data_IF_360384533072
#
_entry.id   IF_360384533072
#
_cell.length_a   1.000
_cell.length_b   1.000
_cell.length_c   1.000
_cell.angle_alpha   90.00
_cell.angle_beta   90.00
_cell.angle_gamma   90.00
#
_symmetry.space_group_name_H-M   'P 1'
#
loop_
_entity.id
_entity.type
_entity.pdbx_description
1 polymer ?
#
# COMPACT_ATOMS: atom_id res chain seq x y z
N UNK A 1 10.04 2.24 21.73
CA UNK A 1 9.39 2.00 22.80
C UNK A 1 7.95 1.68 23.11
N UNK A 2 7.18 2.30 22.36
CA UNK A 2 5.64 2.75 22.59
C UNK A 2 5.18 1.52 22.16
N UNK A 3 5.34 1.07 21.01
CA UNK A 3 4.59 0.12 20.31
C UNK A 3 4.52 -1.12 20.85
N UNK A 4 6.47 -1.81 21.70
CA UNK A 4 5.89 -2.64 22.81
C UNK A 4 5.59 -2.40 23.90
N UNK A 5 5.18 -1.49 24.20
CA UNK A 5 4.68 -0.96 25.95
C UNK A 5 3.42 -1.38 25.48
N UNK A 6 2.34 -0.59 24.22
CA UNK A 6 1.39 -1.21 24.09
C UNK A 6 1.13 -2.49 23.88
N UNK A 7 2.22 -3.28 23.03
CA UNK A 7 1.54 -4.77 23.06
C UNK A 7 1.96 -5.69 24.39
N UNK A 8 2.35 -5.32 25.26
CA UNK A 8 2.59 -5.67 26.74
C UNK A 8 1.24 -5.49 27.29
N UNK A 9 0.82 -4.41 27.36
CA UNK A 9 -0.25 -3.98 27.73
C UNK A 9 -1.58 -4.85 27.55
N UNK A 10 -1.99 -4.87 26.00
CA UNK A 10 -3.00 -5.51 25.58
C UNK A 10 -2.98 -7.17 26.11
N UNK A 11 -1.69 -7.45 25.62
CA UNK A 11 -1.28 -9.34 26.58
C UNK A 11 -1.61 -9.15 27.76
N UNK A 12 -1.48 -8.47 28.55
CA UNK A 12 -1.62 -8.19 29.76
C UNK A 12 -3.01 -8.61 30.41
N UNK A 13 -4.14 -7.30 29.49
CA UNK A 13 -5.52 -6.80 29.55
C UNK A 13 -6.20 -8.52 29.25
N UNK A 14 -5.55 -9.39 28.01
CA UNK A 14 -6.23 -10.66 27.38
C UNK A 14 -6.22 -12.09 29.26
N UNK A 15 -5.33 -11.72 30.02
CA UNK A 15 -5.23 -12.20 30.92
C UNK A 15 -6.35 -12.01 32.20
N UNK A 16 -6.97 -10.60 31.85
CA UNK A 16 -7.97 -10.85 33.23
C UNK A 16 -9.30 -10.34 32.91
N UNK A 17 -9.41 -10.41 31.38
CA UNK A 17 -10.62 -9.86 30.42
C UNK A 17 -11.27 -11.25 29.98
N UNK A 18 -12.45 -11.47 30.61
CA UNK A 18 -13.24 -12.90 30.40
C UNK A 18 -14.34 -13.06 29.27
N UNK A 19 -14.93 -11.69 28.86
CA UNK A 19 -16.41 -11.68 27.59
C UNK A 19 -15.32 -11.80 26.75
N UNK A 20 -16.05 -12.68 26.07
CA UNK A 20 -15.49 -13.08 24.39
C UNK A 20 -15.54 -11.63 23.11
N UNK A 21 -16.16 -11.07 23.85
CA UNK A 21 -16.37 -9.77 22.51
C UNK A 21 -15.01 -8.90 22.75
N UNK A 22 -15.09 -8.55 24.22
CA UNK A 22 -13.93 -7.57 24.59
C UNK A 22 -12.71 -8.16 24.24
N UNK A 23 -12.83 -9.63 24.58
CA UNK A 23 -11.44 -10.18 24.40
C UNK A 23 -11.10 -10.20 22.67
N UNK A 24 -11.92 -10.50 21.77
CA UNK A 24 -11.88 -10.13 20.31
C UNK A 24 -11.53 -8.51 20.06
N UNK A 25 -12.38 -7.46 20.93
CA UNK A 25 -11.60 -6.04 20.97
C UNK A 25 -10.11 -5.89 21.02
N UNK A 26 -9.60 -6.87 22.12
CA UNK A 26 -8.32 -6.60 22.01
C UNK A 26 -7.25 -7.57 21.28
N UNK A 27 -7.87 -8.17 20.65
CA UNK A 27 -6.95 -9.36 19.84
C UNK A 27 -6.99 -8.14 18.37
N UNK A 28 -8.45 -7.84 17.74
CA UNK A 28 -8.38 -6.85 16.70
C UNK A 28 -6.95 -5.69 17.14
N UNK A 29 -6.95 -5.24 18.29
CA UNK A 29 -6.44 -3.99 18.66
C UNK A 29 -4.76 -4.15 18.51
N UNK A 30 -4.59 -5.57 19.17
CA UNK A 30 -3.48 -6.34 18.66
C UNK A 30 -2.67 -6.55 17.02
N UNK A 31 -3.97 -6.71 16.13
CA UNK A 31 -3.77 -7.14 14.83
C UNK A 31 -3.14 -5.61 14.33
N UNK A 32 -3.81 -4.88 14.66
CA UNK A 32 -4.13 -3.07 14.10
C UNK A 32 -2.58 -2.58 14.34
N UNK A 33 -2.07 -2.93 16.04
CA UNK A 33 -0.35 -2.91 16.07
C UNK A 33 0.54 -3.53 15.31
N UNK A 34 0.29 -4.92 15.47
CA UNK A 34 1.13 -5.79 14.21
C UNK A 34 1.34 -5.45 12.90
N UNK A 35 0.04 -5.28 12.60
CA UNK A 35 -0.42 -4.59 11.03
C UNK A 35 0.90 -3.32 10.55
N UNK A 36 0.63 -2.92 11.62
CA UNK A 36 1.56 -0.95 12.07
C UNK A 36 2.53 -1.47 11.83
N UNK A 37 3.46 -2.26 12.89
CA UNK A 37 4.71 -2.66 12.91
C UNK A 37 5.57 -3.94 12.01
N UNK A 38 4.46 -3.55 10.64
CA UNK A 38 4.65 -4.60 9.25
C UNK A 38 5.07 -5.75 9.89
N UNK A 39 4.40 -7.09 10.93
CA UNK A 39 4.45 -8.11 11.13
C UNK A 39 3.08 -8.34 11.09
N UNK A 40 2.96 -8.63 9.40
CA UNK A 40 1.62 -9.17 9.27
C UNK A 40 1.32 -10.90 9.93
N UNK A 41 2.63 -11.76 9.93
CA UNK A 41 2.26 -12.87 9.95
C UNK A 41 1.29 -12.97 11.58
N UNK A 42 2.10 -11.92 12.40
CA UNK A 42 1.50 -11.90 14.08
C UNK A 42 0.18 -11.22 13.80
N UNK A 43 -0.03 -10.00 13.27
CA UNK A 43 -1.42 -9.34 12.61
C UNK A 43 -2.44 -10.70 12.37
N UNK A 44 -2.28 -11.59 11.67
CA UNK A 44 -2.84 -12.66 11.11
C UNK A 44 -3.05 -13.65 12.29
N UNK A 45 -1.96 -14.21 13.15
CA UNK A 45 -2.33 -14.81 13.67
C UNK A 45 -3.60 -14.61 15.34
N UNK A 46 -3.08 -13.01 15.75
CA UNK A 46 -3.90 -12.52 16.47
C UNK A 46 -5.54 -12.18 16.17
N UNK A 47 -5.59 -11.93 14.85
CA UNK A 47 -7.03 -11.76 13.96
C UNK A 47 -7.69 -12.82 13.97
N UNK A 48 -6.95 -14.03 13.43
CA UNK A 48 -7.43 -15.73 13.59
C UNK A 48 -7.85 -16.01 15.23
N UNK A 49 -7.35 -15.89 16.53
CA UNK A 49 -7.36 -15.91 17.61
C UNK A 49 -9.01 -14.78 17.78
N UNK A 50 -8.63 -13.69 17.53
CA UNK A 50 -10.12 -13.08 17.50
C UNK A 50 -11.47 -13.74 16.69
N UNK A 51 -11.98 -14.10 15.79
CA UNK A 51 -12.61 -15.31 14.91
C UNK A 51 -13.16 -16.27 16.31
N UNK A 52 -11.79 -17.00 16.62
CA UNK A 52 -12.06 -18.18 17.27
C UNK A 52 -13.22 -17.80 18.66
N UNK A 53 -12.73 -16.28 19.27
CA UNK A 53 -13.38 -15.83 20.38
C UNK A 53 -14.36 -15.77 20.10
N UNK A 54 -15.17 -15.78 19.41
CA UNK A 54 -16.58 -15.56 18.80
C UNK A 54 -16.98 -16.26 18.03
N UNK A 55 -16.59 -17.82 18.24
CA UNK A 55 -16.57 -19.03 17.12
C UNK A 55 -16.94 -19.05 15.69
N UNK A 56 -16.35 -18.04 15.35
CA UNK A 56 -15.67 -17.98 13.60
C UNK A 56 -14.76 -18.71 13.57
N UNK A 57 -14.70 -19.19 12.38
CA UNK A 57 -13.74 -19.40 11.24
C UNK A 57 -13.16 -18.75 10.51
N UNK A 58 -11.69 -18.63 10.34
CA UNK A 58 -11.16 -17.53 9.48
C UNK A 58 -11.90 -18.44 7.90
N UNK A 59 -11.99 -17.74 7.26
CA UNK A 59 -12.50 -18.11 5.88
C UNK A 59 -11.32 -18.79 5.43
N UNK A 60 -11.16 -19.24 4.53
CA UNK A 60 -10.35 -19.68 3.51
C UNK A 60 -10.19 -19.03 1.95
N UNK A 61 -8.90 -18.62 1.88
CA UNK A 61 -8.78 -18.32 0.85
C UNK A 61 -8.92 -18.79 -1.06
N UNK A 62 -10.69 -18.99 -0.94
CA UNK A 62 -11.14 -19.86 -2.04
C UNK A 62 -12.67 -19.04 -2.78
N UNK A 63 -12.40 -19.41 -4.31
CA UNK A 63 -13.74 -19.24 -4.71
C UNK A 63 -14.99 -20.03 -4.57
N UNK A 64 -14.23 -21.38 -3.81
CA UNK A 64 -15.90 -21.60 -3.13
C UNK A 64 -16.55 -21.37 -2.12
N UNK A 65 -15.56 -20.88 -0.99
CA UNK A 65 -15.85 -20.00 0.30
C UNK A 65 -16.45 -18.35 -0.51
N UNK A 66 -16.13 -17.51 -0.86
CA UNK A 66 -16.31 -16.65 -1.99
C UNK A 66 -18.00 -16.99 -2.21
N UNK A 67 -17.68 -17.68 -3.02
CA UNK A 67 -19.75 -18.37 -3.13
C UNK A 67 -20.73 -18.94 -2.35
N UNK A 68 -20.09 -19.65 -0.68
CA UNK A 68 -20.83 -19.74 0.19
C UNK A 68 -20.86 -18.50 0.81
N UNK A 69 -20.35 -18.04 1.19
CA UNK A 69 -20.62 -16.18 1.77
C UNK A 69 -21.80 -15.58 0.73
N UNK A 70 -21.72 -15.77 -0.31
CA UNK A 70 -22.48 -14.51 -1.24
C UNK A 70 -23.52 -15.51 -1.16
N UNK A 71 -24.32 -16.78 -1.49
CA UNK A 71 -25.54 -17.67 -0.77
C UNK A 71 -25.95 -17.30 -0.07
N UNK A 72 -25.30 -17.22 1.47
CA UNK A 72 -25.55 -16.93 2.68
C UNK A 72 -26.57 -15.60 2.77
N UNK A 73 -25.65 -14.90 2.55
CA UNK A 73 -26.02 -13.10 1.81
C UNK A 73 -27.20 -13.24 1.51
N UNK A 74 -27.09 -13.47 0.53
CA UNK A 74 -28.54 -13.60 -0.49
C UNK A 74 -29.94 -13.86 0.03
N UNK A 75 -29.90 -15.18 0.98
CA UNK A 75 -30.83 -15.52 2.30
C UNK A 75 -31.60 -14.72 3.20
N UNK A 76 -30.35 -13.82 3.59
CA UNK A 76 -30.25 -13.27 4.44
C UNK A 76 -30.93 -11.53 4.05
N UNK A 77 -31.32 -11.15 3.19
CA UNK A 77 -31.19 -10.25 2.97
C UNK A 77 -33.25 -10.38 2.91
N UNK A 78 -34.08 -11.39 3.31
CA UNK A 78 -34.89 -11.78 3.42
C UNK A 78 -35.43 -11.80 5.15
N UNK A 79 -34.56 -11.85 5.94
CA UNK A 79 -34.73 -11.41 7.31
C UNK A 79 -34.52 -10.08 7.85
N UNK A 80 -35.47 -9.11 7.90
CA UNK A 80 -35.01 -7.98 8.68
C UNK A 80 -35.95 -8.24 9.92
N UNK A 81 -35.48 -8.48 11.21
CA UNK A 81 -35.43 -8.30 12.45
C UNK A 81 -34.90 -7.47 13.07
N UNK A 82 -35.50 -6.63 14.11
CA UNK A 82 -35.61 -5.28 14.78
C UNK A 82 -34.26 -5.23 15.82
N UNK A 83 -33.45 -4.28 15.65
CA UNK A 83 -32.24 -4.40 16.57
C UNK A 83 -32.66 -3.45 17.83
N UNK A 84 -33.31 -4.40 18.86
CA UNK A 84 -33.86 -3.33 19.60
C UNK A 84 -32.99 -3.52 21.60
N UNK A 85 -31.84 -4.05 21.37
CA UNK A 85 -31.15 -4.28 22.44
C UNK A 85 -29.32 -3.86 22.37
N UNK A 86 -29.18 -2.75 23.46
CA UNK A 86 -28.01 -2.25 22.98
C UNK A 86 -26.72 -3.50 22.86
N UNK A 87 -26.92 -4.40 23.78
CA UNK A 87 -26.03 -5.67 23.77
C UNK A 87 -25.42 -6.36 22.16
N UNK A 88 -26.76 -6.14 22.12
CA UNK A 88 -26.72 -6.60 20.06
C UNK A 88 -25.97 -5.75 19.11
N UNK A 89 -26.59 -4.20 19.73
CA UNK A 89 -25.23 -3.38 18.91
C UNK A 89 -23.94 -3.12 19.24
N UNK A 90 -23.83 -3.86 20.24
CA UNK A 90 -22.05 -3.71 20.99
C UNK A 90 -21.47 -5.04 20.09
N UNK A 91 -22.35 -5.66 19.98
CA UNK A 91 -21.72 -6.98 19.68
C UNK A 91 -21.13 -6.87 17.82
N UNK A 92 -22.41 -6.41 17.21
CA UNK A 92 -22.44 -6.09 15.97
C UNK A 92 -20.96 -4.97 15.37
N UNK A 93 -20.91 -3.84 16.10
CA UNK A 93 -19.51 -3.20 16.55
C UNK A 93 -18.70 -3.96 15.99
N UNK A 94 -18.39 -4.77 17.35
CA UNK A 94 -17.45 -6.00 17.48
C UNK A 94 -17.06 -6.64 15.80
N UNK A 95 -17.91 -7.25 15.40
CA UNK A 95 -18.04 -8.35 14.30
C UNK A 95 -17.57 -7.38 12.54
N UNK A 96 -17.96 -5.81 12.89
CA UNK A 96 -17.70 -5.12 12.02
C UNK A 96 -16.37 -4.71 11.89
N UNK A 97 -15.77 -3.90 13.22
CA UNK A 97 -13.98 -4.09 12.99
C UNK A 97 -13.80 -5.06 13.09
N UNK A 98 -14.08 -6.53 13.27
CA UNK A 98 -13.27 -7.73 12.77
C UNK A 98 -13.40 -7.88 11.10
N UNK A 99 -14.60 -7.91 10.75
CA UNK A 99 -14.55 -7.74 9.48
C UNK A 99 -13.78 -6.67 8.31
N UNK A 100 -13.75 -5.34 9.41
CA UNK A 100 -13.00 -4.09 8.42
C UNK A 100 -11.39 -4.65 8.52
N UNK A 101 -10.95 -5.29 9.21
CA UNK A 101 -9.23 -5.60 9.91
C UNK A 101 -8.76 -6.97 9.16
N UNK A 102 -9.83 -7.92 8.93
CA UNK A 102 -9.82 -9.02 7.91
C UNK A 102 -9.90 -8.17 6.72
N UNK A 103 -10.24 -7.73 5.79
CA UNK A 103 -9.81 -6.63 4.70
C UNK A 103 -8.76 -6.31 4.45
N UNK A 104 -8.15 -5.37 5.58
CA UNK A 104 -7.50 -4.64 5.62
C UNK A 104 -6.27 -5.59 5.02
N UNK A 105 -6.03 -7.04 6.53
CA UNK A 105 -4.79 -7.83 6.60
C UNK A 105 -4.79 -8.95 5.38
N UNK A 106 -6.13 -8.92 4.84
CA UNK A 106 -6.26 -9.65 3.38
C UNK A 106 -5.42 -9.23 2.10
N UNK A 107 -6.18 -7.69 2.09
CA UNK A 107 -4.87 -6.40 1.17
C UNK A 107 -3.62 -7.03 1.28
N UNK A 108 -2.89 -6.75 2.38
CA UNK A 108 -1.19 -7.00 2.48
C UNK A 108 -0.78 -8.50 2.39
N UNK A 109 -1.63 -9.21 2.71
CA UNK A 109 -1.49 -10.99 2.44
C UNK A 109 -1.94 -10.92 1.30
N UNK A 110 -2.58 -10.81 0.02
CA UNK A 110 -2.71 -11.44 -1.27
C UNK A 110 -3.78 -11.68 -1.25
N UNK A 111 -4.74 -12.04 -0.37
CA UNK A 111 -6.20 -12.71 -0.46
C UNK A 111 -7.03 -12.23 -1.12
N UNK A 112 -7.18 -12.54 -2.56
CA UNK A 112 -8.48 -11.60 -3.27
C UNK A 112 -9.65 -12.25 -2.67
N UNK A 113 -9.78 -13.62 -2.28
CA UNK A 113 -10.97 -14.29 -2.25
C UNK A 113 -11.43 -13.17 -0.48
N UNK A 114 -10.82 -13.64 0.22
CA UNK A 114 -10.62 -12.73 1.44
C UNK A 114 -10.99 -11.53 1.82
N UNK A 115 -10.48 -11.12 1.08
CA UNK A 115 -11.04 -9.80 0.72
C UNK A 115 -12.81 -9.17 0.37
N UNK A 116 -13.02 -10.00 -0.74
CA UNK A 116 -14.49 -9.84 -1.50
C UNK A 116 -15.66 -10.44 -0.38
N UNK A 117 -14.79 -11.40 0.45
CA UNK A 117 -15.30 -12.08 1.76
C UNK A 117 -16.19 -11.03 3.12
N UNK A 118 -14.75 -10.50 3.15
CA UNK A 118 -14.51 -9.30 3.91
C UNK A 118 -15.69 -8.70 4.17
N UNK A 119 -15.82 -8.17 2.67
CA UNK A 119 -16.97 -6.98 1.94
C UNK A 119 -18.24 -7.53 2.16
N UNK A 120 -19.11 -8.84 1.81
CA UNK A 120 -20.24 -9.34 1.80
C UNK A 120 -20.67 -9.88 3.15
N UNK A 121 -19.81 -10.66 4.19
CA UNK A 121 -20.20 -11.29 5.24
C UNK A 121 -20.33 -10.24 6.38
N UNK A 122 -20.12 -8.61 5.75
CA UNK A 122 -20.51 -7.82 7.33
C UNK A 122 -21.24 -6.60 6.08
N UNK A 123 -21.78 -6.75 5.29
CA UNK A 123 -22.57 -6.18 5.11
C UNK A 123 -23.96 -5.94 5.86
N UNK A 124 -24.51 -7.30 6.30
CA UNK A 124 -25.82 -6.81 6.99
C UNK A 124 -25.84 -6.16 7.78
N UNK A 125 -24.98 -6.50 8.60
CA UNK A 125 -24.40 -5.92 10.08
C UNK A 125 -24.00 -4.42 10.05
N UNK A 126 -23.19 -3.74 9.32
CA UNK A 126 -23.43 -2.81 8.81
C UNK A 126 -24.35 -1.42 8.86
N UNK A 127 -25.64 -2.54 7.75
CA UNK A 127 -26.25 -1.46 7.47
C UNK A 127 -27.39 -1.65 8.49
N UNK A 128 -27.74 -2.62 9.59
CA UNK A 128 -28.29 -2.77 10.51
C UNK A 128 -28.10 -1.72 11.44
N UNK A 129 -26.41 -1.76 11.41
CA UNK A 129 -25.90 -0.30 12.78
C UNK A 129 -26.60 0.83 12.18
N UNK A 130 -27.33 1.37 11.01
CA UNK A 130 -27.66 2.95 10.23
C UNK A 130 -26.19 3.64 10.09
N UNK A 131 -26.27 4.75 10.33
CA UNK A 131 -25.51 5.98 10.20
C UNK A 131 -24.41 5.62 11.39
N UNK A 132 -23.22 5.03 11.12
CA UNK A 132 -22.28 4.81 12.66
C UNK A 132 -20.90 4.93 11.29
N UNK A 133 -19.82 4.64 12.42
CA UNK A 133 -18.64 4.48 11.68
C UNK A 133 -18.07 3.12 11.22
N UNK A 134 -18.41 2.11 12.05
CA UNK A 134 -18.56 0.99 11.04
C UNK A 134 -19.32 0.76 9.62
N UNK A 135 -20.35 1.70 9.25
CA UNK A 135 -21.19 1.89 8.10
C UNK A 135 -20.67 2.45 7.21
N UNK A 136 -20.06 3.67 7.37
CA UNK A 136 -19.22 4.37 7.02
C UNK A 136 -17.27 3.66 6.64
N UNK A 137 -16.86 2.46 7.12
CA UNK A 137 -16.00 1.81 6.82
C UNK A 137 -16.24 0.76 6.13
N UNK A 138 -17.62 0.33 6.32
CA UNK A 138 -17.94 -0.87 5.30
C UNK A 138 -17.67 -0.28 3.72
N UNK A 139 -18.96 1.25 3.61
CA UNK A 139 -18.61 1.14 2.49
C UNK A 139 -17.70 2.38 1.76
N UNK A 140 -16.58 2.76 2.35
CA UNK A 140 -15.65 3.35 2.24
C UNK A 140 -14.77 1.73 1.49
N UNK A 141 -14.30 1.02 2.27
CA UNK A 141 -13.59 -0.34 2.19
C UNK A 141 -13.68 -1.08 1.24
N UNK A 142 -14.95 -1.26 1.14
CA UNK A 142 -16.05 -1.65 0.03
C UNK A 142 -15.83 -1.18 -1.39
N UNK A 143 -15.56 0.20 -1.32
CA UNK A 143 -15.61 1.15 -2.43
C UNK A 143 -13.79 0.62 -3.04
N UNK A 144 -13.43 1.09 -2.04
CA UNK A 144 -11.58 0.71 -2.89
C UNK A 144 -11.25 -1.12 -3.63
N UNK A 145 -12.08 -1.74 -2.43
CA UNK A 145 -12.44 -3.19 -3.19
C UNK A 145 -12.41 -2.97 -4.27
N UNK A 146 -13.80 -2.67 -4.86
CA UNK A 146 -14.44 -2.98 -5.89
C UNK A 146 -13.54 -1.97 -6.71
N UNK A 147 -12.71 -0.93 -6.62
CA UNK A 147 -11.82 0.05 -7.00
C UNK A 147 -10.71 -1.20 -8.05
N UNK A 148 -10.07 -2.05 -6.77
CA UNK A 148 -9.14 -2.82 -6.88
C UNK A 148 -9.13 -3.60 -7.78
N UNK A 149 -10.70 -4.49 -7.89
CA UNK A 149 -10.90 -5.64 -9.24
C UNK A 149 -11.91 -5.05 -10.16
N UNK A 150 -11.94 -3.20 -10.41
CA UNK A 150 -11.73 -3.33 -11.93
C UNK A 150 -13.62 -2.68 -11.96
N UNK A 151 -14.38 -2.39 -10.81
CA UNK A 151 -15.66 -2.36 -10.96
C UNK A 151 -16.13 -0.80 -10.49
N UNK A 152 -15.53 0.08 -11.58
CA UNK A 152 -15.47 1.68 -11.27
C UNK A 152 -16.66 2.23 -10.88
N UNK A 153 -17.92 2.10 -11.81
CA UNK A 153 -19.34 2.45 -11.35
C UNK A 153 -19.59 2.32 -10.31
N UNK A 154 -19.50 0.79 -9.42
CA UNK A 154 -19.84 0.18 -8.36
C UNK A 154 -19.47 1.39 -6.95
N UNK A 155 -17.90 1.13 -7.21
CA UNK A 155 -16.62 2.13 -6.39
C UNK A 155 -17.52 3.11 -5.96
N UNK A 156 -17.09 3.99 -7.45
CA UNK A 156 -17.71 5.35 -7.62
C UNK A 156 -19.47 5.51 -6.78
N UNK A 157 -20.47 4.33 -7.17
CA UNK A 157 -21.64 4.53 -6.02
C UNK A 157 -21.81 4.19 -4.50
N UNK A 158 -20.76 3.49 -4.15
CA UNK A 158 -20.22 3.47 -2.98
C UNK A 158 -19.67 4.33 -1.80
N UNK A 159 -19.09 4.86 -2.67
CA UNK A 159 -18.45 6.57 -2.11
C UNK A 159 -19.08 7.41 -1.59
N UNK A 160 -20.09 7.82 -2.91
CA UNK A 160 -21.08 8.29 -2.85
C UNK A 160 -21.84 8.41 -1.12
N UNK A 161 -22.37 7.52 -0.62
CA UNK A 161 -22.47 6.69 0.23
C UNK A 161 -21.73 6.97 1.56
N UNK A 162 -20.59 6.49 1.25
CA UNK A 162 -19.37 6.85 2.55
C UNK A 162 -19.80 8.30 2.89
N UNK A 163 -19.46 9.37 1.64
CA UNK A 163 -19.86 10.48 2.16
C UNK A 163 -21.00 11.10 2.84
N UNK A 164 -22.07 10.30 2.15
CA UNK A 164 -23.94 10.72 2.82
C UNK A 164 -23.53 10.31 3.93
N UNK A 165 -22.83 9.33 4.49
CA UNK A 165 -23.01 8.95 5.83
C UNK A 165 -22.00 9.65 6.22
N UNK A 166 -20.64 9.86 6.28
CA UNK A 166 -19.87 11.07 7.02
C UNK A 166 -20.34 12.53 7.40
N UNK A 167 -21.22 12.85 6.40
CA UNK A 167 -22.06 14.12 6.40
C UNK A 167 -22.98 13.96 7.35
N UNK A 168 -23.79 12.78 7.48
CA UNK A 168 -24.97 12.60 8.41
C UNK A 168 -24.41 12.59 9.94
N UNK A 169 -23.13 11.86 9.98
CA UNK A 169 -22.54 11.88 11.20
C UNK A 169 -22.18 13.16 11.84
N UNK A 170 -22.02 14.07 10.75
CA UNK A 170 -21.13 15.44 11.28
C UNK A 170 -19.84 15.48 12.47
N UNK A 171 -18.99 14.59 12.29
CA UNK A 171 -17.80 14.22 13.13
C UNK A 171 -16.60 14.68 12.45
N UNK A 172 -15.78 15.48 12.77
CA UNK A 172 -14.50 15.35 11.69
C UNK A 172 -13.54 14.51 11.73
N UNK A 173 -13.45 13.99 12.82
CA UNK A 173 -13.12 12.33 12.25
C UNK A 173 -13.34 11.66 11.44
N UNK A 174 -14.35 11.70 11.02
CA UNK A 174 -15.42 10.45 10.08
C UNK A 174 -15.31 11.31 8.46
N UNK A 175 -15.42 12.29 8.56
CA UNK A 175 -15.19 13.38 7.38
C UNK A 175 -13.83 13.34 7.01
N UNK A 176 -12.46 13.03 7.79
CA UNK A 176 -11.14 12.73 7.33
C UNK A 176 -11.35 11.62 6.77
N UNK A 177 -11.76 10.65 7.75
CA UNK A 177 -11.97 9.14 7.35
C UNK A 177 -12.61 8.56 6.08
N UNK A 178 -12.93 9.37 5.71
CA UNK A 178 -14.32 9.23 4.33
C UNK A 178 -12.91 9.70 3.58
N UNK A 179 -12.40 10.87 3.89
CA UNK A 179 -11.62 12.04 2.46
C UNK A 179 -10.11 10.50 2.06
N UNK A 180 -9.73 10.07 3.64
CA UNK A 180 -8.86 8.56 3.09
C UNK A 180 -9.48 7.91 1.95
N UNK A 181 -10.22 7.09 2.66
CA UNK A 181 -11.33 6.32 1.65
C UNK A 181 -11.65 6.95 0.00
N UNK A 182 -11.75 7.81 -0.09
CA UNK A 182 -12.45 8.51 -1.11
C UNK A 182 -10.55 8.75 -1.72
N UNK A 183 -9.45 9.04 -1.40
CA UNK A 183 -8.26 8.76 -2.11
C UNK A 183 -7.82 7.45 -2.52
N UNK A 184 -7.80 6.51 -1.63
CA UNK A 184 -7.38 5.70 -2.16
C UNK A 184 -8.47 4.54 -3.30
N UNK A 185 -9.76 5.15 -3.12
CA UNK A 185 -10.57 4.39 -4.08
C UNK A 185 -9.92 5.20 -5.75
N UNK A 186 -9.61 6.66 -5.56
CA UNK A 186 -9.18 7.32 -6.85
C UNK A 186 -8.08 6.77 -7.25
N UNK A 187 -6.98 6.42 -6.34
CA UNK A 187 -5.34 5.75 -6.62
C UNK A 187 -6.06 4.16 -7.00
N UNK A 188 -6.64 3.30 -6.64
CA UNK A 188 -6.77 2.23 -7.64
C UNK A 188 -7.64 2.25 -8.73
N UNK A 189 -8.83 3.50 -9.05
CA UNK A 189 -8.92 4.05 -10.09
C UNK A 189 -8.36 4.14 -11.26
N UNK A 190 -7.26 4.18 -11.06
CA UNK A 190 -6.13 4.89 -11.52
C UNK A 190 -5.99 6.58 -11.89
N UNK A 191 -6.36 7.45 -10.93
CA UNK A 191 -6.03 8.50 -10.68
C UNK A 191 -5.70 9.24 -9.39
N UNK A 192 -4.14 8.77 -9.56
CA UNK A 192 -3.02 9.31 -8.72
C UNK A 192 -2.67 10.76 -8.42
N UNK A 193 -3.49 11.61 -9.16
CA UNK A 193 -3.58 13.42 -9.28
C UNK A 193 -4.40 13.63 -7.93
N UNK A 194 -5.81 12.74 -8.22
CA UNK A 194 -6.79 13.22 -7.15
C UNK A 194 -7.07 12.59 -6.07
N UNK A 195 -5.86 11.39 -5.90
CA UNK A 195 -6.05 10.87 -4.85
C UNK A 195 -5.35 11.42 -4.08
N UNK A 196 -3.94 12.16 -4.21
CA UNK A 196 -2.95 12.82 -3.51
C UNK A 196 -3.77 14.36 -2.98
N UNK A 197 -4.69 14.97 -3.80
CA UNK A 197 -5.48 15.86 -3.47
C UNK A 197 -6.51 15.41 -1.82
N UNK A 198 -6.68 14.46 -2.15
CA UNK A 198 -7.63 14.39 -1.06
C UNK A 198 -6.88 13.80 -0.10
N UNK A 199 -6.42 13.18 -0.30
CA UNK A 199 -5.10 12.53 1.01
C UNK A 199 -4.70 13.62 1.62
N UNK A 200 -4.01 15.10 1.08
CA UNK A 200 -3.52 16.46 1.19
C UNK A 200 -4.82 16.47 2.21
N UNK A 201 -6.07 17.12 1.98
CA UNK A 201 -6.71 17.55 1.98
C UNK A 201 -7.35 16.70 3.71
N UNK A 202 -7.44 15.37 3.33
CA UNK A 202 -7.72 14.66 4.57
C UNK A 202 -6.69 15.10 6.18
N UNK A 203 -5.27 15.38 5.11
CA UNK A 203 -4.18 15.79 6.30
C UNK A 203 -4.27 16.84 6.92
N UNK A 204 -4.34 18.56 6.47
CA UNK A 204 -4.47 19.20 6.23
C UNK A 204 -5.58 20.00 7.30
N UNK A 205 -6.74 19.20 7.34
CA UNK A 205 -7.94 19.44 7.89
C UNK A 205 -7.99 18.98 9.07
N UNK A 206 -7.93 17.65 8.73
CA UNK A 206 -8.19 16.11 10.51
C UNK A 206 -7.12 15.79 10.49
N UNK A 207 -5.76 15.94 10.63
CA UNK A 207 -4.68 15.39 10.80
C UNK A 207 -4.59 14.52 12.42
N UNK A 208 -5.23 15.84 13.32
CA UNK A 208 -5.76 15.96 14.37
C UNK A 208 -6.50 15.21 15.14
N UNK A 209 -7.49 14.70 14.39
CA UNK A 209 -8.74 14.04 14.41
C UNK A 209 -8.97 12.77 14.00
N UNK A 210 -8.07 11.97 13.29
CA UNK A 210 -7.64 11.27 12.60
C UNK A 210 -7.67 10.14 13.91
N UNK A 211 -7.27 8.84 14.14
CA UNK A 211 -6.68 7.58 14.41
C UNK A 211 -5.48 7.42 13.78
N UNK A 212 -4.27 7.40 15.14
CA UNK A 212 -3.42 7.33 14.63
C UNK A 212 -2.72 6.50 13.44
N UNK A 213 -3.57 4.51 13.18
CA UNK A 213 -3.35 4.03 12.04
C UNK A 213 -3.73 4.56 10.92
N UNK A 214 -5.07 5.56 10.86
CA UNK A 214 -5.83 6.47 9.42
C UNK A 214 -4.56 7.48 9.32
N UNK A 215 -3.80 8.26 10.60
CA UNK A 215 -2.71 9.33 9.70
C UNK A 215 -1.66 8.45 9.36
N UNK A 216 -1.20 7.61 9.80
CA UNK A 216 -0.21 6.63 8.96
C UNK A 216 -0.28 5.98 8.12
N UNK A 217 -1.60 5.54 7.47
CA UNK A 217 -2.13 5.10 6.62
C UNK A 217 -1.70 6.28 5.69
N UNK A 218 -2.64 7.29 5.30
CA UNK A 218 -2.49 8.70 4.89
C UNK A 218 -1.38 9.06 4.65
N UNK A 219 -0.68 9.06 5.33
CA UNK A 219 0.65 9.93 5.47
C UNK A 219 1.47 9.05 4.57
N UNK A 220 1.97 7.43 4.88
CA UNK A 220 2.38 6.50 4.18
C UNK A 220 1.65 6.24 2.72
N UNK A 221 0.72 6.23 2.08
CA UNK A 221 0.51 6.38 0.96
C UNK A 221 0.81 7.38 0.17
N UNK A 222 0.10 8.93 0.72
CA UNK A 222 0.80 9.82 0.11
C UNK A 222 2.37 10.15 -0.70
N UNK A 223 2.51 9.73 0.32
CA UNK A 223 4.46 9.85 0.96
C UNK A 223 5.19 8.97 -0.89
N UNK A 224 4.29 7.74 -0.59
CA UNK A 224 4.51 7.00 -1.59
C UNK A 224 3.92 6.99 -2.97
N UNK A 225 2.74 7.80 -3.49
CA UNK A 225 2.36 8.72 -4.17
C UNK A 225 3.26 9.93 -4.91
N UNK A 226 3.57 10.65 -4.19
CA UNK A 226 4.49 11.80 -4.39
C UNK A 226 5.80 11.41 -4.82
N UNK A 227 6.76 10.28 -4.27
CA UNK A 227 7.75 8.98 -4.34
C UNK A 227 7.90 9.16 -6.18
N UNK A 228 6.35 8.41 -6.18
CA UNK A 228 6.62 7.50 -7.63
C UNK A 228 6.16 8.39 -8.44
N UNK A 229 6.16 9.76 -8.14
CA UNK A 229 5.67 11.04 -9.13
C UNK A 229 6.89 11.90 -9.62
N UNK A 230 7.86 11.91 -8.49
CA UNK A 230 9.19 12.27 -8.72
C UNK A 230 8.91 13.87 -7.60
N UNK A 231 7.74 14.05 -6.71
CA UNK A 231 7.31 14.87 -5.58
C UNK A 231 8.16 14.80 -4.35
N UNK A 232 9.56 14.93 -4.50
CA UNK A 232 10.56 13.87 -3.27
C UNK A 232 10.14 14.67 -2.03
N UNK A 233 10.47 16.55 -2.48
CA UNK A 233 10.24 17.11 -0.92
C UNK A 233 8.52 16.96 -0.61
N UNK A 234 7.53 16.73 -1.12
CA UNK A 234 6.40 16.77 -0.72
C UNK A 234 6.19 15.21 -0.31
N UNK A 235 6.96 14.49 -0.55
CA UNK A 235 6.91 13.43 -0.13
C UNK A 235 7.64 12.89 1.21
N UNK A 236 8.80 13.96 1.35
CA UNK A 236 9.15 13.99 3.07
C UNK A 236 8.33 14.71 4.08
N UNK A 237 7.75 15.96 3.14
CA UNK A 237 6.98 16.72 3.88
C UNK A 237 5.56 16.45 4.61
N UNK A 238 5.13 15.33 4.01
CA UNK A 238 4.10 14.50 4.30
C UNK A 238 4.50 13.59 5.48
N UNK A 239 5.71 13.36 5.64
CA UNK A 239 5.88 13.09 7.07
C UNK A 239 5.77 13.46 8.15
N UNK A 240 6.08 14.87 7.86
CA UNK A 240 6.34 15.17 9.57
C UNK A 240 5.32 14.90 10.14
N UNK A 241 3.78 15.33 9.75
CA UNK A 241 2.56 14.78 10.30
C UNK A 241 2.79 13.68 11.01
N UNK A 242 3.64 12.68 11.30
CA UNK A 242 3.88 11.88 12.20
C UNK A 242 4.23 12.02 13.79
N UNK A 243 4.67 13.21 13.73
CA UNK A 243 5.33 14.01 14.75
C UNK A 243 6.71 13.45 15.81
N UNK A 244 6.53 12.19 15.84
CA UNK A 244 7.26 11.36 16.82
C UNK A 244 8.69 10.45 15.86
N UNK A 245 7.66 10.56 14.32
CA UNK A 245 9.38 10.28 13.06
C UNK A 245 9.73 11.09 12.90
N UNK A 246 10.57 11.99 13.65
CA UNK A 246 11.83 13.01 13.27
C UNK A 246 12.81 12.35 12.46
N UNK A 247 12.86 12.39 11.88
CA UNK A 247 14.33 12.20 10.75
C UNK A 247 14.91 11.43 11.88
N UNK A 248 15.72 10.18 11.72
CA UNK A 248 16.85 10.07 12.70
C UNK A 248 17.76 10.70 11.97
N UNK A 249 18.81 11.38 13.02
CA UNK A 249 19.97 11.99 12.50
C UNK A 249 21.00 10.66 12.80
N UNK A 250 20.60 9.48 13.23
CA UNK A 250 21.68 8.53 13.02
C UNK A 250 20.22 7.52 12.53
N UNK A 251 20.87 7.10 11.18
CA UNK A 251 20.28 5.57 10.28
C UNK A 251 20.85 4.63 11.26
N UNK A 252 20.62 4.26 12.41
CA UNK A 252 20.75 2.83 13.05
C UNK A 252 19.67 1.81 13.16
N UNK A 253 20.74 0.96 12.06
CA UNK A 253 19.67 -0.52 11.93
C UNK A 253 19.79 -1.23 12.67
N UNK A 254 19.55 -1.14 14.16
CA UNK A 254 19.82 -1.90 15.16
C UNK A 254 18.48 -2.49 15.09
N UNK A 255 18.34 -3.96 15.84
CA UNK A 255 17.41 -5.34 15.37
C UNK A 255 16.24 -4.77 15.99
N UNK A 256 16.19 -3.90 17.26
CA UNK A 256 15.34 -3.82 18.16
C UNK A 256 14.35 -2.01 17.58
N UNK A 257 14.97 -1.61 16.98
CA UNK A 257 14.28 -0.59 16.18
C UNK A 257 13.94 -0.52 14.75
N UNK A 258 13.89 -1.36 14.48
CA UNK A 258 13.49 -1.37 13.02
C UNK A 258 11.93 -1.03 12.96
N UNK A 259 11.50 -1.49 13.99
CA UNK A 259 9.71 -1.54 13.59
C UNK A 259 9.39 -0.10 13.60
N UNK A 260 10.16 1.35 14.59
CA UNK A 260 9.00 2.56 14.33
C UNK A 260 9.82 3.09 13.06
N UNK A 261 10.40 2.86 12.11
CA UNK A 261 11.42 3.72 11.00
C UNK A 261 10.27 3.26 9.56
N UNK A 262 9.85 4.54 9.55
CA UNK A 262 9.27 5.13 8.36
C UNK A 262 9.96 4.95 7.05
N UNK A 263 10.05 4.05 6.55
CA UNK A 263 11.06 3.03 4.90
C UNK A 263 10.48 4.53 3.58
N UNK A 264 9.54 4.97 3.90
CA UNK A 264 9.08 6.03 2.75
C UNK A 264 9.69 7.00 2.81
N UNK A 265 10.40 7.42 3.96
CA UNK A 265 11.28 8.81 3.73
C UNK A 265 12.68 8.47 2.80
N UNK A 266 13.18 7.03 2.81
CA UNK A 266 14.28 6.64 2.77
C UNK A 266 14.74 7.31 1.20
N UNK A 267 13.64 7.00 -0.17
CA UNK A 267 13.99 6.81 -1.37
C UNK A 267 13.51 8.45 -1.84
N UNK A 268 13.13 9.26 -1.26
CA UNK A 268 13.26 10.49 -1.62
C UNK A 268 14.50 11.38 -0.86
N UNK A 269 14.33 11.05 0.39
CA UNK A 269 15.73 11.67 1.32
C UNK A 269 17.33 11.77 0.17
N UNK A 270 17.23 10.16 -0.31
CA UNK A 270 18.53 10.27 -1.15
C UNK A 270 18.36 10.82 -2.27
N UNK A 271 17.31 10.76 -3.48
CA UNK A 271 16.86 11.61 -4.69
C UNK A 271 17.07 13.42 -4.30
N UNK A 272 17.03 14.06 -3.08
CA UNK A 272 17.06 15.11 -2.79
C UNK A 272 18.80 14.79 -1.95
N UNK A 273 19.86 14.10 -1.94
CA UNK A 273 20.89 13.78 -2.06
C UNK A 273 21.42 14.29 -0.10
N UNK A 274 20.01 13.63 0.84
CA UNK A 274 20.52 14.04 1.54
C UNK A 274 20.97 12.37 2.46
N UNK A 275 22.25 13.22 3.39
CA UNK A 275 23.62 11.62 3.72
C UNK A 275 22.83 10.48 4.67
N UNK A 276 22.02 9.54 3.48
CA UNK A 276 22.13 8.27 3.83
C UNK A 276 23.01 7.49 3.53
N UNK A 277 23.44 6.56 4.45
CA UNK A 277 24.68 5.63 4.63
C UNK A 277 24.19 4.66 3.79
N UNK A 278 23.79 4.69 2.15
CA UNK A 278 23.69 3.25 2.27
C UNK A 278 24.37 1.95 2.01
N UNK A 279 25.64 2.29 2.13
CA UNK A 279 26.74 0.73 2.91
C UNK A 279 26.26 0.05 4.12
N UNK A 280 25.88 1.47 5.32
CA UNK A 280 25.16 0.81 6.54
C UNK A 280 23.90 -0.08 6.45
N UNK A 281 23.06 0.16 5.08
CA UNK A 281 22.21 -0.52 5.10
C UNK A 281 22.17 -1.69 4.11
N UNK A 282 23.70 -1.69 3.12
CA UNK A 282 23.38 -3.16 2.27
C UNK A 282 24.23 -3.96 3.64
N UNK A 283 24.89 -3.55 4.39
CA UNK A 283 25.31 -4.35 5.19
C UNK A 283 24.51 -5.14 6.50
N UNK A 284 23.15 -4.51 6.81
CA UNK A 284 22.06 -5.14 7.45
C UNK A 284 20.76 -5.40 6.55
N UNK A 285 21.33 -5.21 5.22
CA UNK A 285 20.20 -6.11 4.58
C UNK A 285 19.72 -7.21 5.02
N UNK A 286 21.05 -8.10 5.13
CA UNK A 286 21.24 -9.51 5.30
C UNK A 286 19.85 -9.85 6.33
N UNK A 287 19.89 -9.02 7.63
CA UNK A 287 19.30 -9.71 8.63
C UNK A 287 17.95 -9.03 8.52
N UNK A 288 17.85 -8.24 7.32
CA UNK A 288 16.40 -7.83 7.20
C UNK A 288 15.47 -8.84 6.39
N UNK A 289 16.23 -9.72 5.48
CA UNK A 289 15.88 -10.46 4.56
C UNK A 289 15.70 -11.97 5.18
N UNK A 290 16.13 -12.00 6.53
CA UNK A 290 15.23 -13.58 6.89
C UNK A 290 13.98 -13.26 7.52
N UNK A 291 13.22 -12.40 6.88
CA UNK A 291 11.64 -12.07 6.88
C UNK A 291 10.85 -12.88 6.20
N UNK A 292 9.52 -13.47 6.75
CA UNK A 292 8.64 -14.15 6.69
C UNK A 292 7.71 -14.06 5.09
N UNK A 293 7.37 -15.40 4.87
CA UNK A 293 7.11 -14.83 2.97
C UNK A 293 5.68 -14.15 3.44
N UNK A 294 5.18 -13.56 4.88
CA UNK A 294 3.63 -12.46 4.77
C UNK A 294 4.35 -11.37 5.26
N UNK A 295 5.64 -11.17 5.34
CA UNK A 295 6.25 -9.45 5.35
C UNK A 295 6.82 -9.25 3.83
N UNK A 296 6.39 -9.80 2.58
CA UNK A 296 7.17 -9.76 1.59
C UNK A 296 7.03 -7.89 1.07
N UNK A 297 5.52 -7.50 1.12
CA UNK A 297 5.51 -5.95 0.75
C UNK A 297 6.01 -4.98 1.17
N UNK A 298 7.14 -5.07 2.54
CA UNK A 298 7.45 -3.86 3.31
C UNK A 298 8.75 -4.20 3.04
N UNK A 299 9.50 -5.44 2.68
CA UNK A 299 11.22 -5.85 1.85
C UNK A 299 10.50 -5.42 0.91
N UNK A 300 9.62 -5.45 -0.22
CA UNK A 300 9.45 -4.73 -1.70
C UNK A 300 10.11 -3.45 -1.23
N UNK A 301 9.34 -2.68 -0.55
CA UNK A 301 9.65 -0.80 -0.89
C UNK A 301 10.84 -0.47 0.26
N UNK A 302 11.25 -1.59 1.41
CA UNK A 302 13.10 -1.60 1.38
C UNK A 302 13.57 -1.65 0.66
N UNK A 303 13.96 -2.67 -0.33
CA UNK A 303 14.50 -2.85 -1.57
C UNK A 303 14.41 -1.75 -2.60
N UNK A 304 13.44 -1.41 -2.81
CA UNK A 304 13.40 -0.12 -3.64
C UNK A 304 13.90 1.07 -3.57
N UNK A 305 13.92 1.01 -2.04
CA UNK A 305 14.73 2.34 -1.63
C UNK A 305 15.81 2.07 -1.36
N UNK A 306 16.22 0.76 -1.39
CA UNK A 306 17.84 0.89 -1.11
C UNK A 306 18.10 0.58 -3.37
N UNK A 307 17.70 0.45 -3.91
CA UNK A 307 18.31 0.43 -4.87
C UNK A 307 18.42 2.02 -5.71
N UNK A 308 17.71 2.37 -5.20
CA UNK A 308 17.36 3.88 -6.08
C UNK A 308 18.62 4.50 -5.29
N UNK A 309 19.13 4.48 -3.92
CA UNK A 309 20.50 4.62 -3.27
C UNK A 309 21.99 4.53 -3.92
N UNK A 310 21.47 2.79 -4.52
CA UNK A 310 22.67 2.18 -5.25
C UNK A 310 22.89 3.09 -6.92
N UNK A 311 21.55 3.22 -7.14
CA UNK A 311 21.61 3.54 -8.69
C UNK A 311 22.09 5.45 -8.47
N UNK A 312 21.68 5.67 -7.78
CA UNK A 312 22.33 7.37 -7.44
C UNK A 312 23.59 7.35 -6.99
N UNK A 313 24.22 6.38 -6.36
CA UNK A 313 25.66 6.29 -5.74
C UNK A 313 26.34 5.68 -6.96
N UNK A 314 25.81 5.30 -7.96
CA UNK A 314 26.22 4.31 -9.16
C UNK A 314 27.09 3.21 -8.46
N UNK A 315 26.53 2.30 -7.98
CA UNK A 315 26.97 1.21 -7.22
C UNK A 315 26.34 0.48 -8.22
N UNK A 316 26.70 -0.14 -8.97
CA UNK A 316 26.03 -1.06 -10.32
C UNK A 316 27.09 -2.15 -10.16
N UNK A 317 28.06 -2.55 -9.03
CA UNK A 317 28.66 -3.46 -8.91
C UNK A 317 27.96 -5.53 -8.50
N UNK A 318 28.85 -6.41 -8.10
CA UNK A 318 28.01 -7.19 -7.47
C UNK A 318 27.04 -7.43 -6.24
N UNK A 319 27.20 -6.52 -5.48
CA UNK A 319 26.20 -6.15 -4.65
C UNK A 319 24.69 -5.77 -5.21
N UNK A 320 24.14 -5.10 -6.51
CA UNK A 320 23.09 -5.43 -7.36
C UNK A 320 22.37 -6.38 -7.54
N UNK A 321 23.34 -7.01 -8.54
CA UNK A 321 23.12 -8.41 -8.43
C UNK A 321 22.52 -9.47 -7.39
N UNK A 322 23.12 -9.46 -6.15
CA UNK A 322 23.08 -10.04 -4.95
C UNK A 322 21.56 -9.99 -4.45
N UNK A 323 21.48 -7.99 -4.83
CA UNK A 323 20.08 -8.22 -3.97
C UNK A 323 18.74 -8.36 -5.14
N UNK A 324 19.00 -8.39 -6.10
CA UNK A 324 18.26 -8.25 -7.58
C UNK A 324 17.82 -10.17 -7.12
N UNK A 325 19.15 -11.05 -7.17
CA UNK A 325 18.91 -12.32 -7.09
C UNK A 325 18.14 -12.65 -5.74
N UNK A 326 18.22 -11.93 -4.67
CA UNK A 326 17.55 -11.94 -3.59
C UNK A 326 16.30 -12.11 -3.52
N UNK A 327 15.73 -10.74 -4.32
CA UNK A 327 14.55 -10.52 -4.63
C UNK A 327 13.57 -11.43 -5.31
N UNK A 328 14.45 -12.36 -6.26
CA UNK A 328 13.63 -13.57 -6.70
C UNK A 328 13.19 -14.38 -5.84
N UNK A 329 14.39 -14.56 -5.20
CA UNK A 329 13.93 -15.61 -3.88
C UNK A 329 12.11 -15.29 -3.12
N UNK A 330 11.87 -13.92 -3.26
CA UNK A 330 10.24 -13.36 -2.34
C UNK A 330 9.44 -14.25 -3.42
N UNK A 331 9.86 -14.69 -4.75
CA UNK A 331 8.88 -15.12 -5.48
C UNK A 331 7.51 -14.03 -6.11
N UNK A 332 7.67 -12.76 -6.12
CA UNK A 332 6.97 -12.20 -6.49
C UNK A 332 6.74 -11.82 -7.99
N UNK A 333 5.58 -11.79 -8.63
CA UNK A 333 5.40 -11.48 -9.69
C UNK A 333 4.68 -9.78 -9.99
N UNK A 334 4.93 -9.18 -11.07
CA UNK A 334 4.47 -7.76 -11.66
C UNK A 334 3.30 -7.76 -11.30
N UNK A 335 2.37 -8.50 -11.52
CA UNK A 335 1.10 -8.84 -11.69
C UNK A 335 0.32 -8.96 -10.20
N UNK A 336 1.27 -9.40 -8.86
CA UNK A 336 0.75 -9.82 -7.76
C UNK A 336 1.37 -8.98 -6.87
N UNK A 337 1.71 -8.16 -7.32
CA UNK A 337 2.07 -6.85 -6.24
C UNK A 337 1.10 -5.93 -5.96
N UNK A 338 1.42 -5.55 -4.71
CA UNK A 338 0.32 -3.98 -4.51
C UNK A 338 0.50 -3.01 -5.12
N UNK A 339 0.38 -1.88 -4.99
CA UNK A 339 0.61 -0.48 -5.77
C UNK A 339 1.66 -0.04 -5.09
N UNK A 340 1.57 0.41 -4.01
CA UNK A 340 2.47 0.93 -3.31
C UNK A 340 4.02 0.22 -3.62
N UNK A 341 4.02 -0.72 -3.88
CA UNK A 341 5.52 -2.09 -4.02
C UNK A 341 5.47 -1.97 -5.09
N UNK A 342 5.00 -1.11 -5.87
CA UNK A 342 4.98 -1.98 -7.68
C UNK A 342 6.21 -0.95 -8.19
N UNK A 343 6.63 0.26 -7.57
CA UNK A 343 7.85 0.99 -7.65
C UNK A 343 8.84 0.06 -7.60
N UNK A 344 9.35 -0.91 -7.15
CA UNK A 344 10.53 -1.54 -7.47
C UNK A 344 10.94 -1.89 -8.95
N UNK A 345 9.72 -2.71 -9.94
CA UNK A 345 10.02 -2.70 -10.88
C UNK A 345 9.98 -1.97 -11.64
N UNK A 346 9.92 -0.75 -11.36
CA UNK A 346 10.18 0.55 -12.11
C UNK A 346 11.81 1.06 -12.10
N UNK A 347 11.97 0.85 -10.84
CA UNK A 347 13.86 1.16 -10.48
C UNK A 347 14.25 0.40 -10.56
N UNK A 348 14.06 -1.10 -11.20
CA UNK A 348 14.83 -2.26 -11.36
C UNK A 348 14.56 -2.15 -12.88
N UNK A 349 13.78 -1.60 -13.68
CA UNK A 349 13.65 -1.48 -15.04
C UNK A 349 14.74 -0.27 -15.39
N UNK A 350 15.19 0.87 -14.77
CA UNK A 350 15.88 2.02 -14.87
C UNK A 350 17.19 1.21 -14.61
N UNK A 351 17.45 0.57 -13.75
CA UNK A 351 18.98 -0.06 -12.94
C UNK A 351 19.23 -1.12 -14.76
N UNK A 352 18.27 -1.74 -14.75
CA UNK A 352 18.56 -2.64 -15.96
C UNK A 352 18.86 -2.06 -17.47
N UNK A 353 18.24 -0.86 -17.62
CA UNK A 353 18.30 0.14 -18.99
C UNK A 353 20.00 0.59 -18.45
N UNK A 354 20.08 1.22 -17.51
CA UNK A 354 21.42 1.78 -17.28
C UNK A 354 23.05 0.69 -17.42
N UNK A 355 22.07 -0.57 -16.83
CA UNK A 355 23.44 -1.79 -17.05
C UNK A 355 23.34 -1.98 -18.90
N UNK A 356 22.40 -1.93 -19.48
CA UNK A 356 22.08 -2.73 -20.84
C UNK A 356 22.79 -1.72 -21.47
N UNK A 357 22.81 0.37 -21.28
CA UNK A 357 23.93 1.12 -21.85
C UNK A 357 25.13 1.22 -21.95
N UNK A 358 25.61 0.39 -20.82
CA UNK A 358 27.39 0.36 -20.42
C UNK A 358 27.46 -1.23 -20.88
N UNK A 359 26.74 -1.73 -21.45
CA UNK A 359 27.01 -3.46 -21.29
C UNK A 359 25.71 -3.77 -23.02
N UNK A 360 26.13 -3.29 -24.25
CA UNK A 360 25.29 -3.74 -25.12
C UNK A 360 24.80 -5.14 -25.11
N UNK A 361 25.12 -6.34 -24.88
CA UNK A 361 25.32 -7.39 -24.97
C UNK A 361 23.82 -7.95 -23.73
N UNK A 362 23.39 -6.97 -23.01
CA UNK A 362 22.45 -7.28 -22.21
C UNK A 362 20.99 -6.54 -22.07
N UNK A 363 21.16 -6.03 -23.44
CA UNK A 363 19.81 -5.41 -24.17
C UNK A 363 18.73 -6.50 -24.19
N UNK A 364 19.20 -7.90 -24.79
CA UNK A 364 18.52 -8.86 -24.64
C UNK A 364 17.15 -9.10 -23.20
N UNK A 365 18.26 -8.87 -22.32
CA UNK A 365 17.85 -9.35 -20.99
C UNK A 365 16.84 -7.87 -20.48
N UNK A 366 17.17 -6.72 -20.54
CA UNK A 366 16.42 -5.31 -20.69
C UNK A 366 14.74 -5.67 -21.28
N UNK A 367 14.68 -6.00 -22.40
CA UNK A 367 13.77 -6.21 -23.30
C UNK A 367 12.82 -7.38 -22.43
N UNK A 368 13.36 -8.74 -21.98
CA UNK A 368 12.81 -9.17 -21.51
C UNK A 368 12.19 -8.49 -20.19
N UNK A 369 12.78 -8.18 -19.15
CA UNK A 369 12.32 -7.28 -18.30
C UNK A 369 11.16 -6.52 -18.56
N UNK A 370 10.94 -5.58 -19.42
CA UNK A 370 10.00 -4.63 -19.96
C UNK A 370 8.59 -5.46 -20.50
N UNK A 371 8.44 -6.96 -20.55
CA UNK A 371 7.57 -7.30 -20.93
C UNK A 371 7.12 -7.81 -18.99
N UNK A 372 8.07 -7.97 -17.98
CA UNK A 372 7.37 -8.04 -16.61
C UNK A 372 6.97 -6.51 -16.36
N UNK A 373 7.31 -5.61 -16.33
CA UNK A 373 7.33 -4.02 -16.15
C UNK A 373 5.84 -4.10 -16.60
N UNK A 374 5.48 -4.42 -17.87
CA UNK A 374 3.83 -4.51 -18.62
C UNK A 374 2.82 -4.85 -17.96
N UNK A 375 3.63 -6.05 -17.19
CA UNK A 375 2.61 -7.03 -16.23
C UNK A 375 1.65 -6.46 -15.32
N UNK A 376 2.37 -5.43 -14.85
CA UNK A 376 2.01 -4.79 -13.42
C UNK A 376 0.85 -4.26 -13.77
N UNK A 377 -0.18 -4.36 -13.07
CA UNK A 377 -1.94 -3.93 -13.33
C UNK A 377 -1.46 -2.60 -13.27
N UNK A 378 -2.85 -1.97 -14.30
CA UNK A 378 -2.72 -0.74 -15.25
C UNK A 378 -2.99 0.42 -14.19
N UNK A 379 -1.69 1.21 -13.74
CA UNK A 379 -2.08 2.13 -13.42
C UNK A 379 -0.73 3.58 -13.80
N UNK A 380 -1.33 4.52 -13.92
CA UNK A 380 -0.18 5.88 -15.31
C UNK A 380 0.77 6.11 -14.51
N UNK A 381 0.84 5.78 -13.03
CA UNK A 381 2.31 6.37 -12.20
C UNK A 381 3.39 5.40 -13.14
N UNK A 382 2.67 3.71 -13.29
CA UNK A 382 3.62 3.09 -13.34
C UNK A 382 4.00 3.09 -14.95
N UNK A 383 2.94 3.37 -15.44
CA UNK A 383 2.63 3.34 -16.76
C UNK A 383 3.55 4.30 -17.78
N UNK A 384 3.67 5.39 -17.28
CA UNK A 384 4.44 6.22 -17.94
C UNK A 384 6.22 6.29 -17.95
N UNK A 385 6.51 5.41 -16.52
CA UNK A 385 7.72 4.73 -16.74
C UNK A 385 7.71 3.71 -17.18
N UNK A 386 7.24 2.98 -17.69
CA UNK A 386 6.97 1.83 -19.05
C UNK A 386 7.47 2.29 -20.10
N UNK A 387 6.78 3.78 -20.70
CA UNK A 387 6.43 3.73 -22.14
C UNK A 387 8.02 4.69 -21.77
N UNK A 388 8.68 5.47 -20.78
CA UNK A 388 9.91 5.72 -20.45
C UNK A 388 11.30 4.71 -21.19
N UNK A 389 11.00 3.59 -20.43
CA UNK A 389 12.23 2.68 -20.36
C UNK A 389 11.49 1.60 -21.90
N UNK A 390 10.96 2.13 -22.55
CA UNK A 390 10.49 1.08 -24.04
C UNK A 390 10.96 2.33 -24.78
N UNK A 391 11.17 3.97 -24.43
CA UNK A 391 11.92 4.33 -25.28
C UNK A 391 13.00 4.43 -25.28
N UNK A 392 13.82 3.90 -23.73
CA UNK A 392 14.81 3.96 -23.65
C UNK A 392 15.59 2.44 -24.24
N UNK A 393 14.84 1.31 -24.23
CA UNK A 393 14.96 0.51 -25.18
C UNK A 393 15.27 0.68 -26.81
N UNK A 394 14.42 1.60 -27.57
CA UNK A 394 14.75 2.22 -28.78
C UNK A 394 15.69 2.66 -29.07
N UNK A 395 16.36 3.47 -27.99
CA UNK A 395 17.37 4.76 -27.87
C UNK A 395 18.82 3.44 -28.04
N UNK A 396 18.40 2.80 -27.20
CA UNK A 396 19.85 1.55 -27.32
C UNK A 396 19.80 0.55 -28.81
N UNK A 397 19.05 0.99 -29.31
CA UNK A 397 18.32 0.31 -30.64
C UNK A 397 18.97 1.24 -31.64
N UNK A 398 19.29 2.21 -31.54
CA UNK A 398 19.43 3.20 -32.23
C UNK A 398 18.23 3.67 -33.28
N UNK A 399 16.86 2.76 -32.98
CA UNK A 399 15.86 3.28 -33.77
C UNK A 399 15.04 4.63 -33.53
N UNK A 400 15.27 6.29 -33.83
CA UNK A 400 14.35 6.97 -33.47
C UNK A 400 13.07 7.15 -33.90
N UNK A 401 12.64 6.76 -34.91
CA UNK A 401 11.16 6.13 -35.44
C UNK A 401 10.34 5.94 -34.16
N UNK A 402 10.96 4.90 -33.39
CA UNK A 402 10.19 4.17 -32.51
C UNK A 402 10.39 4.42 -31.43
N UNK A 403 11.52 5.79 -30.77
CA UNK A 403 11.83 6.50 -29.55
C UNK A 403 11.28 7.46 -29.45
N UNK A 404 11.21 8.08 -30.34
CA UNK A 404 10.04 9.36 -30.52
C UNK A 404 8.57 8.87 -30.27
N UNK A 405 8.03 8.40 -31.10
CA UNK A 405 7.04 7.18 -30.85
C UNK A 405 6.69 6.77 -29.30
N UNK A 406 7.46 6.39 -28.68
CA UNK A 406 7.23 5.97 -27.37
C UNK A 406 7.41 7.10 -26.03
N UNK A 407 8.45 8.48 -26.47
CA UNK A 407 8.60 9.49 -25.90
C UNK A 407 7.44 10.22 -25.56
N UNK A 408 6.80 10.95 -26.65
CA UNK A 408 5.58 11.15 -27.05
C UNK A 408 4.28 10.46 -26.33
N UNK A 409 4.32 9.32 -25.94
CA UNK A 409 3.52 8.64 -25.15
C UNK A 409 3.14 8.29 -23.98
N UNK A 410 4.93 8.39 -23.52
CA UNK A 410 5.42 8.73 -22.27
C UNK A 410 5.51 10.08 -21.58
N UNK A 411 5.58 10.96 -22.10
CA UNK A 411 5.48 12.65 -21.55
C UNK A 411 4.32 12.91 -21.50
N UNK A 412 2.94 12.65 -22.49
CA UNK A 412 1.48 13.13 -22.56
C UNK A 412 0.97 12.43 -21.32
N UNK A 413 1.29 10.87 -21.12
CA UNK A 413 0.98 10.14 -19.70
C UNK A 413 1.41 11.09 -18.55
N UNK A 414 3.05 11.61 -18.46
CA UNK A 414 3.43 11.94 -17.71
C UNK A 414 3.17 13.31 -17.43
N UNK A 415 2.94 13.98 -18.11
CA UNK A 415 2.43 15.25 -18.00
C UNK A 415 0.67 15.16 -17.51
N UNK A 416 -0.32 14.56 -17.82
CA UNK A 416 -1.28 14.44 -17.56
C UNK A 416 -1.66 13.81 -16.19
N UNK A 417 -0.33 13.49 -15.53
CA UNK A 417 -0.38 12.73 -13.43
C UNK A 417 0.80 13.42 -12.84
N UNK A 418 1.26 14.72 -13.95
CA UNK A 418 2.17 15.22 -13.13
C UNK A 418 3.71 14.66 -12.63
N UNK A 419 3.93 13.59 -13.35
CA UNK A 419 5.18 12.52 -13.32
C UNK A 419 6.51 12.97 -13.36
N UNK A 420 6.86 13.98 -12.86
CA UNK A 420 8.07 15.10 -12.50
C UNK A 420 9.04 13.82 -13.13
N UNK A 421 9.53 12.58 -12.31
CA UNK A 421 10.62 11.38 -12.89
C UNK A 421 10.43 10.98 -13.80
N UNK A 422 9.51 10.46 -14.53
CA UNK A 422 9.13 10.01 -15.76
C UNK A 422 9.60 11.25 -16.71
N UNK A 423 9.30 12.08 -16.45
CA UNK A 423 9.53 13.63 -17.31
C UNK A 423 11.16 13.72 -17.70
N UNK A 424 11.71 14.09 -16.37
CA UNK A 424 12.95 13.47 -16.47
C UNK A 424 14.25 13.31 -17.11
N UNK A 425 14.11 11.75 -16.74
CA UNK A 425 14.15 10.83 -17.48
C UNK A 425 14.42 10.44 -19.01
N UNK A 426 12.69 11.12 -19.21
CA UNK A 426 13.05 10.91 -20.78
C UNK A 426 13.50 12.23 -21.50
N UNK A 427 13.47 13.17 -20.88
CA UNK A 427 14.49 14.91 -21.12
C UNK A 427 15.99 14.22 -21.46
N UNK A 428 16.87 13.45 -19.71
CA UNK A 428 17.56 12.89 -20.44
C UNK A 428 17.56 12.04 -21.87
N UNK A 429 17.20 11.36 -22.03
CA UNK A 429 17.19 10.48 -23.20
C UNK A 429 17.45 10.87 -24.34
N UNK A 430 16.68 11.73 -24.20
CA UNK A 430 16.68 12.66 -25.91
C UNK A 430 17.38 13.47 -25.97
N UNK A 431 17.61 14.33 -24.76
CA UNK A 431 19.53 15.28 -25.37
C UNK A 431 20.45 14.29 -25.74
N UNK A 432 20.39 13.19 -25.02
CA UNK A 432 21.57 12.23 -25.62
C UNK A 432 21.38 11.62 -26.66
N UNK A 433 20.26 11.14 -26.87
CA UNK A 433 20.17 10.75 -28.66
C UNK A 433 20.23 11.72 -29.65
N UNK A 434 19.75 12.92 -29.47
CA UNK A 434 20.06 14.09 -30.35
C UNK A 434 21.39 14.59 -30.22
N UNK A 435 22.35 13.98 -29.50
CA UNK A 435 23.85 14.35 -29.18
C UNK A 435 24.29 13.38 -30.22
N UNK A 436 23.23 12.20 -30.92
CA UNK A 436 24.28 11.41 -31.43
C UNK A 436 24.11 11.28 -32.96
#
# INVERSE_FOLDING_TARGET
>A
MIFQEALSEYRLALRFEKNKYNRTLIYVELTRLYRVMGKMKNARLELKRAFTEINLQWPQNSLFELIKIYLLAKKQDHLNADFKRQSKIDQSIVLADLYEEMGLSAYYLRHKYILLISSLASKDICLKLGPSLPLLNWYGGSSCIFALIGFKTKSQSLIKKTREIANHLNIESCTGKYLIWQALMCDYNSNPVLSAQFFKEALEKYADKLEMFDLRLAVQTLSTNYFSRGHYQEALDVLSYLKHDSFPEAFSLDREERYEKNWCSIGPAICLNYSINVSKMVQNFKSVMSADKDEKWELTLFISHLMIGLRYKKILNHTLEDIIKRFEVLNMKPKDTHSESSIYWVIAGYLKYDIAKEHPHKTKEFKKFLKLINSIPYHPTYRSHYNTLLAGYYFLRKNKSRFYQQYEKALKLSQSIENKWSIFELDKMKEEFDAR
#
